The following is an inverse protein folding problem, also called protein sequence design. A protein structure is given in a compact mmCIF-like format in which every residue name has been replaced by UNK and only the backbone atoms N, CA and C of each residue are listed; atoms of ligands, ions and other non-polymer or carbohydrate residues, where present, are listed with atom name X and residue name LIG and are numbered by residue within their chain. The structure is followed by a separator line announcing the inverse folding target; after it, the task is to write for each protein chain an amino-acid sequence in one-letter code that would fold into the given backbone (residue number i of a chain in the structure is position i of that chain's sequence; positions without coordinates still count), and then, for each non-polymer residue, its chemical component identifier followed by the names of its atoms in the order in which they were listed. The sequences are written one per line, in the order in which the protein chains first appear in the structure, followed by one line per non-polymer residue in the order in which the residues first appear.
data_IF_579839066807
#
_entry.id   IF_579839066807
#
_cell.length_a   1.000
_cell.length_b   1.000
_cell.length_c   1.000
_cell.angle_alpha   90.00
_cell.angle_beta   90.00
_cell.angle_gamma   90.00
#
_symmetry.space_group_name_H-M   'P 1'
#
loop_
_entity.id
_entity.type
_entity.pdbx_description
1 polymer ?
#
# COMPACT_ATOMS: atom_id res chain seq x y z
N UNK A 1 -15.25 -8.51 -3.88
CA UNK A 1 -15.28 -7.24 -4.93
C UNK A 1 -14.96 -7.16 -5.66
N UNK A 2 -15.39 -6.35 -6.44
CA UNK A 2 -14.81 -5.74 -7.83
C UNK A 2 -13.45 -5.52 -7.74
N UNK A 3 -12.56 -5.49 -8.04
CA UNK A 3 -11.63 -4.87 -8.05
C UNK A 3 -10.96 -4.05 -9.04
N UNK A 4 -10.80 -2.79 -8.82
CA UNK A 4 -10.77 -1.53 -10.00
C UNK A 4 -9.18 -1.58 -9.99
N UNK A 5 -8.10 -2.25 -11.27
CA UNK A 5 -6.75 -2.48 -10.91
C UNK A 5 -6.17 -1.40 -10.98
N UNK A 6 -6.89 -0.43 -11.38
CA UNK A 6 -6.14 1.39 -11.32
C UNK A 6 -5.97 1.36 -9.69
N UNK A 7 -7.67 1.74 -9.14
CA UNK A 7 -7.51 1.71 -7.42
C UNK A 7 -6.37 0.92 -6.75
N UNK A 8 -6.19 -0.16 -6.88
CA UNK A 8 -4.92 -1.24 -6.14
C UNK A 8 -4.02 -0.76 -6.29
N UNK A 9 -3.55 -0.34 -7.65
CA UNK A 9 -2.35 0.43 -8.17
C UNK A 9 -2.23 1.42 -7.70
N UNK A 10 -3.00 2.38 -7.39
CA UNK A 10 -2.48 3.22 -6.87
C UNK A 10 -2.06 3.42 -4.94
N UNK A 11 -3.35 2.56 -4.73
CA UNK A 11 -3.10 1.96 -3.26
C UNK A 11 -1.60 1.48 -3.31
N UNK A 12 -1.04 1.09 -3.46
CA UNK A 12 0.19 0.06 -3.92
C UNK A 12 1.60 1.57 -4.15
N UNK A 13 1.16 1.97 -4.86
CA UNK A 13 2.06 3.07 -5.00
C UNK A 13 1.97 4.54 -3.83
N UNK A 14 0.98 4.71 -3.43
CA UNK A 14 0.78 5.51 -1.69
C UNK A 14 1.07 4.88 -0.72
N UNK A 15 1.56 3.06 -0.94
CA UNK A 15 2.55 2.93 0.72
C UNK A 15 3.38 2.35 0.34
N UNK A 16 3.44 3.01 -0.73
CA UNK A 16 5.84 2.82 -1.17
C UNK A 16 5.43 4.09 -1.18
N UNK A 17 5.60 5.09 -1.41
CA UNK A 17 5.79 6.54 -1.47
C UNK A 17 5.28 7.43 -0.50
N UNK A 18 4.27 7.18 0.23
CA UNK A 18 3.94 8.12 1.34
C UNK A 18 4.14 7.50 2.43
N UNK A 19 4.24 6.31 2.79
CA UNK A 19 4.09 5.23 3.78
C UNK A 19 5.03 4.55 4.11
N UNK A 20 6.34 4.59 2.83
CA UNK A 20 7.78 3.79 2.84
C UNK A 20 7.41 2.48 3.13
N UNK A 21 6.38 1.77 2.67
CA UNK A 21 5.58 -0.01 2.76
C UNK A 21 5.20 -0.38 4.22
N UNK A 22 5.15 0.62 5.10
CA UNK A 22 5.04 1.02 6.14
C UNK A 22 3.07 0.60 6.40
N UNK A 23 2.63 -0.45 6.25
CA UNK A 23 1.52 -0.89 6.19
C UNK A 23 0.76 -0.36 7.57
N UNK A 24 1.44 -1.00 8.53
CA UNK A 24 0.88 -0.71 10.18
C UNK A 24 0.81 0.99 10.20
N UNK A 25 1.74 1.94 10.09
CA UNK A 25 1.53 3.01 9.93
C UNK A 25 -0.04 3.79 9.53
N UNK A 26 0.06 3.33 8.13
CA UNK A 26 -1.51 3.65 7.46
C UNK A 26 -2.40 3.23 8.15
N UNK A 27 -2.47 2.05 8.72
CA UNK A 27 -3.52 1.87 9.44
C UNK A 27 -3.80 2.48 10.80
N UNK A 28 -2.97 2.65 11.19
CA UNK A 28 -3.24 3.72 12.74
C UNK A 28 -3.52 5.02 12.48
N UNK A 29 -3.03 5.58 11.02
CA UNK A 29 -3.85 6.97 10.74
C UNK A 29 -5.36 6.61 10.03
N UNK A 30 -5.41 5.51 9.62
CA UNK A 30 -7.15 5.08 8.80
C UNK A 30 -7.54 5.33 10.34
N UNK A 31 -7.30 4.20 11.60
CA UNK A 31 -7.71 4.46 12.68
C UNK A 31 -8.35 5.89 13.18
N UNK A 32 -7.49 6.51 13.60
CA UNK A 32 -7.28 7.95 14.15
C UNK A 32 -8.12 9.13 13.43
N UNK A 33 -8.65 8.58 11.92
CA UNK A 33 -9.57 9.57 11.19
C UNK A 33 -10.50 9.11 11.31
N UNK A 34 -11.14 7.70 11.89
CA UNK A 34 -12.51 7.37 11.85
C UNK A 34 -12.83 6.70 10.54
N UNK A 35 -11.92 6.35 9.62
CA UNK A 35 -11.91 5.33 8.33
C UNK A 35 -11.41 4.32 8.72
N UNK A 36 -11.26 3.26 9.86
CA UNK A 36 -10.96 1.77 10.02
C UNK A 36 -12.07 0.67 9.38
N UNK A 37 -12.99 1.19 8.77
CA UNK A 37 -13.67 0.71 8.00
C UNK A 37 -14.28 0.82 6.99
N UNK A 38 -13.04 1.16 6.58
CA UNK A 38 -13.12 2.09 4.46
C UNK A 38 -12.49 0.42 3.57
N UNK A 39 -12.52 0.91 2.68
CA UNK A 39 -12.11 -0.09 1.27
C UNK A 39 -10.22 0.37 1.56
N UNK A 40 -9.89 1.12 1.95
CA UNK A 40 -8.10 1.14 1.85
C UNK A 40 -7.96 0.32 3.73
N UNK A 41 -8.56 0.24 4.46
CA UNK A 41 -8.10 -0.44 5.99
C UNK A 41 -8.26 -1.88 5.25
N UNK A 42 -9.90 -2.15 4.79
CA UNK A 42 -9.58 -4.04 4.19
C UNK A 42 -8.57 -4.66 3.35
N UNK A 43 -8.19 -3.58 2.22
CA UNK A 43 -6.97 -3.57 1.83
C UNK A 43 -5.72 -3.99 2.36
N UNK A 44 -5.45 -2.94 3.90
CA UNK A 44 -4.05 -3.35 3.95
C UNK A 44 -4.22 -4.13 5.07
N UNK A 45 -5.16 -4.57 5.46
CA UNK A 45 -5.19 -5.97 6.36
C UNK A 45 -5.06 -7.17 5.29
N UNK A 46 -5.70 -7.02 4.38
CA UNK A 46 -5.84 -7.83 3.34
C UNK A 46 -4.18 -8.29 3.21
N UNK A 47 -3.52 -6.68 2.78
CA UNK A 47 -2.37 -6.93 2.34
C UNK A 47 -0.88 -7.59 3.30
N UNK A 48 -1.33 -7.09 4.60
CA UNK A 48 -0.66 -7.45 5.61
C UNK A 48 -0.50 -8.86 6.13
N UNK A 49 -1.88 -9.48 6.08
CA UNK A 49 -1.87 -10.92 5.88
C UNK A 49 -1.18 -11.55 4.75
N UNK A 50 -1.31 -11.19 3.72
CA UNK A 50 0.01 -11.66 2.54
C UNK A 50 1.58 -11.66 2.82
N UNK A 51 1.74 -10.04 2.91
CA UNK A 51 3.28 -10.11 3.60
C UNK A 51 3.85 -10.62 5.05
N UNK A 52 2.68 -11.15 5.83
CA UNK A 52 2.85 -11.97 6.96
C UNK A 52 3.09 -13.76 6.31
N UNK A 53 2.62 -13.89 5.12
CA UNK A 53 3.41 -15.04 4.41
C UNK A 53 4.14 -15.24 3.61
N UNK A 54 4.49 -14.38 3.18
CA UNK A 54 5.52 -13.88 1.92
C UNK A 54 5.94 -12.46 2.53
N UNK A 55 7.30 -12.72 3.41
CA UNK A 55 8.15 -11.57 3.45
C UNK A 55 8.58 -10.31 2.88
N UNK A 56 8.75 -10.98 1.62
CA UNK A 56 9.15 -10.80 0.35
C UNK A 56 8.38 -9.71 -0.76
N UNK A 57 7.20 -9.67 -0.33
CA UNK A 57 6.09 -9.43 -1.38
C UNK A 57 6.43 -7.67 -1.65
N UNK A 58 6.31 -7.17 0.02
CA UNK A 58 6.85 -5.45 0.16
C UNK A 58 7.95 -5.23 -0.81
N UNK A 59 8.71 -5.92 -1.27
CA UNK A 59 10.04 -5.11 -1.70
C UNK A 59 10.16 -5.65 -3.40
N UNK A 60 8.99 -6.49 -3.89
CA UNK A 60 8.44 -7.09 -5.50
C UNK A 60 7.38 -5.73 -5.16
N UNK A 61 6.76 -5.07 -4.54
CA UNK A 61 5.77 -4.29 -4.71
C UNK A 61 6.42 -2.91 -4.94
N UNK A 62 7.44 -2.47 -4.25
CA UNK A 62 8.60 -1.68 -4.38
C UNK A 62 8.95 -1.35 -5.65
N UNK A 63 9.71 -2.72 -6.00
CA UNK A 63 10.37 -2.50 -7.18
C UNK A 63 9.24 -2.31 -8.34
N UNK A 64 8.17 -2.90 -8.01
CA UNK A 64 6.89 -2.58 -9.10
C UNK A 64 6.67 -1.40 -9.62
N UNK A 65 6.25 -0.68 -8.21
CA UNK A 65 5.71 0.63 -8.22
C UNK A 65 7.21 1.67 -8.50
N UNK A 66 8.46 1.39 -8.38
CA UNK A 66 9.66 2.53 -9.19
C UNK A 66 9.54 1.77 -10.56
N UNK A 67 9.50 0.75 -11.27
CA UNK A 67 9.24 0.79 -12.40
C UNK A 67 8.36 1.35 -13.30
N UNK A 68 7.05 1.36 -12.24
CA UNK A 68 6.29 2.27 -13.31
C UNK A 68 6.17 3.59 -14.09
N UNK A 69 7.67 4.29 -13.48
CA UNK A 69 7.67 5.66 -13.85
C UNK A 69 6.37 6.61 -13.21
N UNK A 70 5.51 5.97 -12.78
CA UNK A 70 4.83 7.40 -11.82
C UNK A 70 4.88 8.61 -10.73
N UNK A 71 5.83 7.99 -10.22
CA UNK A 71 6.78 8.97 -9.71
C UNK A 71 8.07 9.33 -9.79
N UNK A 72 8.20 10.53 -9.92
CA UNK A 72 9.55 11.36 -9.99
C UNK A 72 10.60 10.35 -9.55
N UNK A 73 11.86 10.27 -9.44
CA UNK A 73 13.14 8.50 -8.85
C UNK A 73 13.33 10.06 -7.72
N UNK A 74 13.01 11.19 -7.53
CA UNK A 74 13.81 12.26 -6.64
C UNK A 74 12.99 12.46 -5.79
N UNK A 75 12.99 12.89 -4.45
CA UNK A 75 13.16 13.73 -3.38
C UNK A 75 13.99 13.34 -2.19
N UNK A 76 15.04 13.10 -2.44
CA UNK A 76 15.98 13.17 -0.78
C UNK A 76 15.73 14.08 -0.65
#
# INVERSE_FOLDING_TARGET
MMQQPLTDFLRYVTLVRVFNGNIALWLHILRNTSRDGSNDADFLRWLQGQCASDPHLIDEIRQTVDASGLWPSESL
#
